data_IF_264564535248
#
_entry.id   IF_264564535248
#
_cell.length_a   1.000
_cell.length_b   1.000
_cell.length_c   1.000
_cell.angle_alpha   90.00
_cell.angle_beta   90.00
_cell.angle_gamma   90.00
#
_symmetry.space_group_name_H-M   'P 1'
#
loop_
_entity.id
_entity.type
_entity.pdbx_description
1 polymer ?
#
# COMPACT_ATOMS: atom_id res chain seq x y z
N UNK A 1 2.96 -13.40 -3.96
CA UNK A 1 1.44 -13.39 -3.73
C UNK A 1 1.63 -12.41 -5.16
N UNK A 2 0.22 -12.72 -6.11
CA UNK A 2 0.23 -12.25 -7.70
C UNK A 2 -1.41 -11.90 -7.46
N UNK A 3 -1.75 -10.81 -8.13
CA UNK A 3 -2.97 -10.33 -8.53
C UNK A 3 -3.17 -9.86 -10.04
N UNK A 4 -3.49 -11.14 -10.57
CA UNK A 4 -4.06 -10.88 -12.07
C UNK A 4 -4.99 -10.08 -12.52
N UNK A 5 -5.80 -9.57 -11.66
CA UNK A 5 -6.67 -8.47 -12.13
C UNK A 5 -6.65 -7.72 -11.29
N UNK A 6 -6.94 -6.11 -12.16
CA UNK A 6 -6.64 -4.75 -11.22
C UNK A 6 -7.40 -5.02 -10.13
N UNK A 7 -6.86 -4.32 -9.11
CA UNK A 7 -7.51 -4.33 -7.66
C UNK A 7 -7.01 -3.14 -7.16
N UNK A 8 -7.94 -2.35 -5.90
CA UNK A 8 -7.60 -1.14 -5.17
C UNK A 8 -6.42 -1.76 -3.85
N UNK A 9 -5.14 -1.02 -4.03
CA UNK A 9 -4.32 -1.38 -2.99
C UNK A 9 -3.69 -0.65 -2.14
N UNK A 10 -3.66 -0.22 -1.17
CA UNK A 10 -3.85 0.43 0.21
C UNK A 10 -1.97 0.21 0.31
N UNK A 11 -1.51 1.33 0.46
CA UNK A 11 -0.17 1.30 0.99
C UNK A 11 0.08 2.10 1.53
N UNK A 12 0.33 2.07 3.35
CA UNK A 12 0.35 2.76 4.29
C UNK A 12 1.88 2.97 5.15
N UNK A 13 2.52 4.11 5.79
CA UNK A 13 3.49 3.62 6.32
C UNK A 13 3.60 3.23 7.86
N UNK A 14 4.38 2.55 8.17
CA UNK A 14 3.90 2.03 9.94
C UNK A 14 5.01 3.13 10.90
N UNK A 15 4.08 4.20 11.29
CA UNK A 15 4.81 5.01 11.93
C UNK A 15 5.45 4.52 12.71
N UNK A 16 5.49 3.35 13.70
CA UNK A 16 6.05 2.39 15.24
C UNK A 16 7.42 2.25 14.27
N UNK A 17 7.33 1.28 13.16
CA UNK A 17 8.39 0.58 12.75
C UNK A 17 9.22 0.87 12.06
N UNK A 18 8.83 2.61 11.28
CA UNK A 18 9.95 3.56 10.86
C UNK A 18 10.49 4.29 11.70
N UNK A 19 10.28 4.47 13.30
CA UNK A 19 11.01 4.81 13.91
C UNK A 19 12.00 3.64 14.66
N UNK A 20 11.87 2.52 14.59
CA UNK A 20 12.41 1.72 15.53
C UNK A 20 13.57 1.49 14.72
N UNK A 21 14.57 1.88 14.91
CA UNK A 21 15.78 1.76 13.56
C UNK A 21 16.32 -0.06 13.94
N UNK A 22 15.85 -0.63 12.67
CA UNK A 22 16.41 -1.86 12.10
C UNK A 22 14.98 -2.73 11.65
N UNK A 23 13.94 -1.91 11.77
CA UNK A 23 12.97 -3.15 11.44
C UNK A 23 13.23 -2.76 9.79
N UNK A 24 13.25 -3.69 9.02
CA UNK A 24 13.40 -3.73 7.51
C UNK A 24 11.39 -3.61 7.20
N UNK A 25 10.50 -4.08 8.04
CA UNK A 25 9.08 -3.76 7.70
C UNK A 25 8.74 -2.70 7.68
N UNK A 26 9.14 -1.60 7.24
CA UNK A 26 8.50 -0.56 7.70
C UNK A 26 7.26 -0.13 6.85
N UNK A 27 6.69 -0.95 5.85
CA UNK A 27 5.59 -0.79 5.21
C UNK A 27 4.40 -1.47 5.69
N UNK A 28 3.17 -1.26 5.10
CA UNK A 28 1.76 -2.07 5.48
C UNK A 28 0.96 -2.15 4.11
N UNK A 29 0.65 -3.31 3.47
CA UNK A 29 0.19 -2.80 2.30
C UNK A 29 -0.80 -3.76 2.33
N UNK A 30 -2.33 -3.71 2.29
CA UNK A 30 -3.77 -4.24 2.01
C UNK A 30 -4.29 -4.06 0.96
N UNK A 31 -4.51 -5.43 0.07
CA UNK A 31 -5.30 -5.96 -0.88
C UNK A 31 -6.79 -5.57 -1.01
N UNK A 32 -7.49 -4.72 -2.05
CA UNK A 32 -8.70 -4.06 -2.12
C UNK A 32 -9.53 -3.22 -0.70
N UNK A 33 -8.22 -2.50 -0.40
CA UNK A 33 -8.14 -1.56 0.64
C UNK A 33 -8.92 -2.14 1.68
N UNK A 34 -9.05 -3.12 2.46
CA UNK A 34 -9.44 -3.59 3.63
C UNK A 34 -9.29 -5.49 4.01
N UNK A 35 -8.65 -5.65 2.79
CA UNK A 35 -8.11 -7.46 2.97
C UNK A 35 -6.75 -7.52 3.96
N UNK A 36 -6.63 -8.38 4.14
CA UNK A 36 -5.41 -9.12 4.76
C UNK A 36 -4.21 -7.80 4.66
N UNK A 37 -3.99 -7.70 5.98
CA UNK A 37 -2.37 -6.87 6.21
C UNK A 37 -0.86 -7.68 5.23
N UNK A 38 -0.46 -6.94 4.59
CA UNK A 38 0.99 -7.66 4.09
C UNK A 38 2.10 -6.60 4.27
N UNK A 39 2.69 -7.10 5.34
CA UNK A 39 4.20 -6.48 5.96
C UNK A 39 5.14 -5.78 4.74
N UNK A 40 5.77 -5.04 4.13
CA UNK A 40 6.83 -4.95 3.56
C UNK A 40 7.86 -4.16 3.78
N UNK A 41 8.82 -4.78 3.31
CA UNK A 41 10.29 -3.46 2.91
C UNK A 41 10.42 -2.73 2.25
N UNK A 42 9.77 -2.41 1.11
CA UNK A 42 9.93 -1.58 -0.01
C UNK A 42 8.78 -1.82 -0.81
N UNK A 43 8.24 -0.70 -1.68
CA UNK A 43 7.56 -1.21 -2.62
C UNK A 43 7.86 -0.14 -3.94
N UNK A 44 7.53 -0.29 -4.94
CA UNK A 44 7.80 0.24 -6.61
C UNK A 44 6.04 0.51 -7.48
N UNK A 45 5.95 1.41 -7.47
CA UNK A 45 4.60 1.96 -8.50
C UNK A 45 5.56 1.92 -9.90
N UNK A 46 4.71 1.06 -10.85
CA UNK A 46 5.05 1.56 -12.21
C UNK A 46 3.87 2.11 -13.32
N UNK A 47 4.26 3.02 -14.00
CA UNK A 47 2.52 3.30 -15.12
C UNK A 47 2.09 5.02 -14.43
N UNK A 48 1.29 5.21 -15.22
CA UNK A 48 0.87 6.70 -15.51
C UNK A 48 -0.23 7.22 -14.13
N UNK A 49 0.46 7.38 -13.51
CA UNK A 49 -0.73 8.22 -12.11
C UNK A 49 -1.46 9.06 -12.82
N UNK A 50 -3.08 9.31 -12.05
CA UNK A 50 -4.12 10.11 -12.84
C UNK A 50 -4.73 10.27 -11.39
N UNK A 51 -5.80 10.88 -11.45
CA UNK A 51 -7.02 11.26 -10.44
C UNK A 51 -7.81 9.52 -10.42
N UNK A 52 -7.81 8.63 -11.49
CA UNK A 52 -8.76 7.48 -10.98
C UNK A 52 -7.96 6.67 -10.51
N UNK A 53 -6.41 6.59 -10.31
CA UNK A 53 -5.93 5.16 -10.18
C UNK A 53 -4.79 5.29 -8.97
N UNK A 54 -4.66 6.95 -8.31
CA UNK A 54 -4.43 7.19 -7.28
C UNK A 54 -4.91 8.08 -6.55
N UNK A 55 -4.88 7.63 -5.02
CA UNK A 55 -6.04 8.17 -4.55
C UNK A 55 -5.43 8.58 -2.84
N UNK A 56 -4.76 9.28 -2.45
CA UNK A 56 -3.92 9.36 -1.23
C UNK A 56 -5.37 9.86 -0.06
N UNK A 57 -5.11 9.76 0.87
CA UNK A 57 -6.01 9.07 2.36
C UNK A 57 -4.66 9.08 3.82
N UNK A 58 -5.79 10.09 3.98
CA UNK A 58 -5.08 10.46 5.82
C UNK A 58 -5.90 10.16 6.81
N UNK A 59 -6.25 9.71 7.90
CA UNK A 59 -6.78 9.85 8.82
C UNK A 59 -6.08 10.54 10.06
N UNK A 60 -6.45 12.02 10.57
CA UNK A 60 -6.26 12.61 11.48
C UNK A 60 -6.81 11.92 13.05
N UNK A 61 -7.68 11.82 13.37
CA UNK A 61 -8.57 10.97 14.46
C UNK A 61 -7.99 9.67 14.59
N UNK A 62 -7.45 9.05 14.15
CA UNK A 62 -7.03 7.46 14.32
C UNK A 62 -8.24 6.29 13.94
N UNK A 63 -9.32 6.74 13.54
CA UNK A 63 -10.46 6.13 14.13
C UNK A 63 -10.79 5.23 12.79
N UNK A 64 -9.54 5.31 12.26
CA UNK A 64 -10.09 3.87 11.42
C UNK A 64 -9.15 2.56 12.21
N UNK A 65 -9.86 1.86 12.35
CA UNK A 65 -10.00 0.17 12.77
C UNK A 65 -8.33 -0.12 12.59
N UNK A 66 -7.97 -0.15 11.50
CA UNK A 66 -6.39 -0.36 11.32
C UNK A 66 -5.70 0.64 11.45
N UNK A 67 -5.54 1.65 12.02
CA UNK A 67 -5.00 2.49 12.86
C UNK A 67 -3.96 3.36 12.14
N UNK A 68 -4.23 3.39 11.34
CA UNK A 68 -3.49 4.15 9.27
C UNK A 68 -3.71 6.00 9.66
N UNK A 69 -2.39 6.63 9.83
CA UNK A 69 -2.64 7.98 10.04
C UNK A 69 -2.54 8.47 8.24
N UNK A 70 -1.88 8.09 7.61
CA UNK A 70 -1.52 8.11 5.94
C UNK A 70 -1.64 7.38 4.99
N UNK A 71 -2.03 7.37 4.29
CA UNK A 71 -1.80 6.26 3.00
C UNK A 71 -2.37 6.37 1.40
N UNK A 72 -1.68 5.55 0.33
CA UNK A 72 -2.10 5.86 -0.85
C UNK A 72 -2.90 4.94 -1.26
N UNK A 73 -3.90 4.85 -2.03
CA UNK A 73 -4.73 3.81 -2.56
C UNK A 73 -4.31 3.75 -4.09
N UNK A 74 -3.90 2.98 -4.68
CA UNK A 74 -3.35 2.43 -5.95
C UNK A 74 -4.68 1.17 -6.69
N UNK A 75 -4.95 1.79 -8.13
CA UNK A 75 -5.44 0.89 -8.76
C UNK A 75 -4.64 -0.12 -9.70
N UNK A 76 -4.48 -1.02 -10.00
CA UNK A 76 -3.34 -1.79 -10.18
C UNK A 76 -3.34 -2.91 -10.50
N UNK A 77 -2.64 -3.87 -10.75
CA UNK A 77 -1.78 -5.25 -10.74
C UNK A 77 -1.04 -5.20 -9.91
N UNK A 78 -0.45 -6.44 -9.09
CA UNK A 78 0.25 -5.80 -7.74
C UNK A 78 0.77 -7.67 -7.95
N UNK A 79 1.94 -7.54 -8.12
CA UNK A 79 3.13 -8.80 -7.31
C UNK A 79 3.83 -8.39 -6.32
N UNK A 80 4.08 -9.48 -5.13
CA UNK A 80 5.02 -9.25 -4.13
C UNK A 80 5.75 -10.50 -4.15
N UNK A 81 7.36 -10.30 -4.39
CA UNK A 81 8.31 -10.60 -4.21
C UNK A 81 9.59 -9.93 -3.38
N UNK A 82 10.24 -10.94 -2.61
CA UNK A 82 11.79 -10.67 -1.48
C UNK A 82 11.05 -9.69 -0.76
N UNK A 83 9.87 -9.47 -0.20
CA UNK A 83 8.82 -8.65 0.40
C UNK A 83 8.55 -6.85 0.30
N UNK A 84 8.89 -7.24 -1.21
CA UNK A 84 8.67 -5.68 -2.24
C UNK A 84 7.43 -6.07 -2.98
N UNK A 85 6.86 -5.33 -2.61
CA UNK A 85 5.35 -4.81 -3.55
C UNK A 85 5.35 -4.11 -4.89
N UNK A 86 5.58 -4.97 -6.11
CA UNK A 86 5.33 -4.34 -7.58
C UNK A 86 4.21 -3.60 -7.93
N UNK A 87 3.95 -2.39 -8.34
CA UNK A 87 2.37 -2.20 -8.61
C UNK A 87 2.72 -1.73 -9.78
N UNK A 88 1.61 -1.95 -11.03
CA UNK A 88 1.38 -1.28 -12.17
C UNK A 88 0.16 -0.87 -12.12
N UNK A 89 0.10 0.30 -12.38
CA UNK A 89 -0.94 1.06 -12.23
C UNK A 89 -1.49 0.51 -13.80
N UNK A 90 -3.15 0.75 -13.72
CA UNK A 90 -4.01 0.78 -14.58
C UNK A 90 -5.10 1.25 -14.26
N UNK A 91 -5.44 2.05 -16.05
CA UNK A 91 -6.66 3.24 -16.06
C UNK A 91 -7.58 2.62 -15.49
N UNK A 92 -8.55 3.12 -14.81
CA UNK A 92 -10.09 2.89 -14.11
C UNK A 92 -11.05 2.92 -15.40
#
# INVERSE_FOLDING_TARGET
MTMSQPVWIRVAGNVKRIRTEGDPYHWRCFVRREGPEVALRSFRVDGVATGGNVIPGTDPAASNPLGLTAWIDFFGVMTVENDMALITLKPQ
#
